data_IF_277924438918
#
_entry.id   IF_277924438918
#
_cell.length_a   1.000
_cell.length_b   1.000
_cell.length_c   1.000
_cell.angle_alpha   90.00
_cell.angle_beta   90.00
_cell.angle_gamma   90.00
#
_symmetry.space_group_name_H-M   'P 1'
#
loop_
_entity.id
_entity.type
_entity.pdbx_description
1 polymer ?
#
# COMPACT_ATOMS: atom_id res chain seq x y z
N UNK A 1 0.32 -13.66 -6.22
CA UNK A 1 -0.57 -12.12 -6.06
C UNK A 1 0.30 -11.67 -4.17
N UNK A 2 1.14 -10.79 -4.05
CA UNK A 2 2.02 -10.70 -2.77
C UNK A 2 1.37 -10.05 -1.92
N UNK A 3 1.42 -9.88 -0.55
CA UNK A 3 0.93 -9.01 0.03
C UNK A 3 2.01 -8.68 1.60
N UNK A 4 1.92 -7.72 1.75
CA UNK A 4 2.48 -7.00 3.20
C UNK A 4 1.65 -6.56 3.98
N UNK A 5 2.01 -6.45 5.33
CA UNK A 5 1.72 -5.93 6.25
C UNK A 5 2.94 -4.80 6.95
N UNK A 6 2.44 -3.54 7.40
CA UNK A 6 3.66 -2.79 8.12
C UNK A 6 2.66 -1.94 9.08
N UNK A 7 3.60 -2.19 10.79
CA UNK A 7 3.35 -1.63 11.58
C UNK A 7 3.72 -0.41 11.51
N UNK A 8 3.29 0.92 11.40
CA UNK A 8 3.94 2.37 11.29
C UNK A 8 2.57 3.33 12.40
N UNK A 9 3.84 3.37 13.34
CA UNK A 9 2.97 4.38 14.31
C UNK A 9 2.19 3.72 15.11
N UNK A 10 1.91 2.60 15.42
CA UNK A 10 0.45 1.79 16.17
C UNK A 10 -0.52 1.49 15.73
N UNK A 11 -0.46 1.80 13.74
CA UNK A 11 -1.23 1.56 12.77
C UNK A 11 -0.72 0.27 11.96
N UNK A 12 -1.60 -0.27 11.74
CA UNK A 12 -1.67 -1.95 11.46
C UNK A 12 -1.77 -1.58 9.98
N UNK A 13 -1.24 -1.48 8.20
CA UNK A 13 -1.38 -1.27 7.16
C UNK A 13 -1.48 -2.26 6.40
N UNK A 14 -1.85 -3.04 5.95
CA UNK A 14 -2.16 -4.38 5.00
C UNK A 14 -1.82 -4.20 3.52
N UNK A 15 -1.36 -4.02 2.47
CA UNK A 15 -1.00 -4.36 1.40
C UNK A 15 -1.01 -5.02 0.33
N UNK A 16 -2.50 -4.99 -0.84
CA UNK A 16 -2.55 -6.03 -1.71
C UNK A 16 -2.45 -6.03 -2.99
N UNK A 17 -1.47 -6.76 -3.23
CA UNK A 17 -0.90 -6.62 -4.72
C UNK A 17 -2.01 -6.81 -5.51
N UNK A 18 -2.01 -5.51 -6.93
CA UNK A 18 -3.50 -5.84 -7.37
C UNK A 18 -2.53 -5.54 -9.02
N UNK A 19 -3.55 -5.18 -10.13
CA UNK A 19 -2.69 -5.22 -11.85
C UNK A 19 -1.47 -4.39 -11.70
N UNK A 20 -0.71 -4.65 -13.20
CA UNK A 20 0.28 -3.96 -13.52
C UNK A 20 -0.69 -3.12 -14.54
N UNK A 21 0.10 -1.56 -13.88
CA UNK A 21 -0.96 -0.29 -15.06
C UNK A 21 0.28 -0.05 -15.49
N UNK A 22 -0.05 1.29 -16.30
CA UNK A 22 -0.12 2.47 -17.11
C UNK A 22 -0.26 3.65 -15.97
N UNK A 23 0.31 4.48 -15.68
CA UNK A 23 -0.63 5.73 -15.01
C UNK A 23 0.63 7.06 -15.49
N UNK A 24 -0.05 8.04 -16.15
CA UNK A 24 0.88 9.00 -16.97
C UNK A 24 2.30 8.44 -17.43
N UNK A 25 1.95 7.71 -18.54
CA UNK A 25 3.41 6.65 -19.28
C UNK A 25 4.32 6.44 -18.31
N UNK A 26 3.80 5.97 -16.68
CA UNK A 26 4.57 5.29 -15.99
C UNK A 26 3.96 4.01 -15.59
N UNK A 27 5.11 3.04 -15.84
CA UNK A 27 4.28 1.41 -15.46
C UNK A 27 4.54 1.28 -14.23
N UNK A 28 3.19 0.90 -13.62
CA UNK A 28 3.23 0.83 -11.84
C UNK A 28 2.61 -0.57 -11.64
N UNK A 29 2.84 -0.76 -10.82
CA UNK A 29 1.75 -2.02 -9.73
C UNK A 29 1.22 -1.66 -9.51
N UNK A 30 -0.36 -1.91 -8.89
CA UNK A 30 -1.68 -1.29 -8.29
C UNK A 30 -1.37 -2.10 -6.86
N UNK A 31 -1.96 -0.97 -5.40
CA UNK A 31 -1.72 -1.86 -4.42
C UNK A 31 -3.30 -1.42 -3.40
N UNK A 32 -3.82 -1.99 -2.90
CA UNK A 32 -4.81 -1.82 -2.29
C UNK A 32 -4.23 -1.61 -0.81
N UNK A 33 -4.43 -0.84 -0.46
CA UNK A 33 -4.58 -0.24 0.76
C UNK A 33 -5.12 -0.20 2.02
N UNK A 34 -5.31 -0.68 2.72
CA UNK A 34 -6.09 -1.53 4.07
C UNK A 34 -5.53 -1.04 5.46
N UNK A 35 -6.64 -0.60 6.51
CA UNK A 35 -5.82 -0.97 7.80
C UNK A 35 -7.07 -1.98 9.15
N UNK A 36 -5.96 -2.46 9.27
CA UNK A 36 -6.50 -3.27 10.25
C UNK A 36 -6.70 -2.99 11.51
N UNK A 37 -8.25 -2.76 12.08
CA UNK A 37 -8.76 -2.41 13.57
C UNK A 37 -8.78 -3.89 14.66
N UNK A 38 -8.53 -4.93 13.85
CA UNK A 38 -8.75 -6.06 14.84
C UNK A 38 -9.84 -6.55 14.07
N UNK A 39 -11.19 -6.10 14.57
CA UNK A 39 -12.38 -6.45 14.37
C UNK A 39 -13.08 -6.44 12.69
N UNK A 40 -12.74 -5.46 12.14
CA UNK A 40 -12.80 -4.91 10.46
C UNK A 40 -11.85 -4.32 9.78
N UNK A 41 -11.70 -3.99 8.88
CA UNK A 41 -10.52 -4.07 7.66
C UNK A 41 -10.83 -2.72 7.40
N UNK A 42 -10.58 -1.39 7.23
CA UNK A 42 -10.80 -0.17 6.72
C UNK A 42 -9.92 -0.05 5.51
N UNK A 43 -10.69 0.02 4.08
CA UNK A 43 -10.15 0.36 2.94
C UNK A 43 -9.56 1.86 3.01
N UNK A 44 -8.36 2.41 2.51
CA UNK A 44 -8.11 3.71 2.30
C UNK A 44 -8.18 4.01 0.81
N UNK A 45 -7.62 3.32 -0.05
CA UNK A 45 -7.73 3.21 -1.20
C UNK A 45 -6.77 2.17 -1.92
N UNK A 46 -6.48 2.70 -3.27
CA UNK A 46 -5.18 2.05 -4.30
C UNK A 46 -4.06 3.16 -4.05
N UNK A 47 -2.42 2.61 -3.79
CA UNK A 47 -1.25 2.96 -4.23
C UNK A 47 -0.88 2.84 -5.36
N UNK A 48 -0.40 3.45 -6.14
CA UNK A 48 0.17 2.86 -7.01
C UNK A 48 1.77 3.33 -7.49
N UNK A 49 2.45 2.14 -7.35
CA UNK A 49 4.02 2.09 -6.75
C UNK A 49 4.90 1.28 -8.29
N UNK A 50 6.28 2.05 -8.09
CA UNK A 50 6.67 1.04 -9.11
C UNK A 50 6.81 -0.58 -9.21
N UNK A 51 7.04 -1.50 -10.62
CA UNK A 51 6.85 -2.67 -10.42
C UNK A 51 7.64 -3.42 -9.28
N UNK A 52 9.13 -3.21 -9.11
CA UNK A 52 9.47 -3.58 -8.48
C UNK A 52 10.02 -2.54 -7.31
N UNK A 53 9.00 -2.36 -6.31
CA UNK A 53 8.91 -1.35 -5.25
C UNK A 53 9.34 -2.24 -4.40
N UNK A 54 10.55 -1.67 -3.58
CA UNK A 54 10.64 -2.53 -2.19
C UNK A 54 10.08 -2.42 -0.73
N UNK A 55 10.23 -3.63 -0.12
CA UNK A 55 9.27 -3.42 1.39
C UNK A 55 9.56 -2.01 1.77
N UNK A 56 10.51 -0.64 1.51
CA UNK A 56 11.12 -0.36 2.21
C UNK A 56 10.45 1.24 1.76
N UNK A 57 10.46 1.13 0.58
CA UNK A 57 10.24 2.63 -0.62
C UNK A 57 8.09 1.99 -0.53
N UNK A 58 7.47 0.68 -0.27
CA UNK A 58 6.40 1.08 -0.16
C UNK A 58 6.20 1.26 1.99
N UNK A 59 6.96 0.84 2.78
CA UNK A 59 6.62 1.31 3.84
C UNK A 59 6.17 2.68 3.99
N UNK A 60 7.81 3.16 3.29
CA UNK A 60 7.63 4.65 3.03
C UNK A 60 6.46 5.45 2.15
N UNK A 61 6.57 4.95 1.58
CA UNK A 61 5.25 5.30 0.41
C UNK A 61 4.09 5.67 1.93
N UNK A 62 3.79 4.39 1.94
CA UNK A 62 2.18 4.86 2.77
C UNK A 62 2.26 5.08 4.72
N UNK A 63 3.76 5.67 4.71
CA UNK A 63 3.56 6.27 5.69
C UNK A 63 3.42 7.80 5.30
N UNK A 64 3.90 8.15 4.40
CA UNK A 64 3.71 9.39 4.01
C UNK A 64 2.16 9.98 3.57
N UNK A 65 1.58 9.37 3.50
CA UNK A 65 0.50 9.26 2.25
C UNK A 65 -0.61 8.95 2.66
N UNK A 66 -0.97 7.77 3.83
CA UNK A 66 -1.86 7.13 4.47
C UNK A 66 -2.04 7.27 6.11
N UNK A 67 -0.50 7.14 6.35
CA UNK A 67 -0.58 7.53 7.54
C UNK A 67 -0.47 8.85 8.53
N UNK A 68 -0.63 9.38 7.81
CA UNK A 68 -0.88 11.28 8.13
C UNK A 68 -2.38 11.38 7.74
N UNK A 69 -3.28 10.47 6.93
CA UNK A 69 -4.49 10.94 6.82
C UNK A 69 -5.36 10.09 8.08
#
# INVERSE_FOLDING_TARGET
MRFYRFDIDGRNFILSEGPDLRVNGRAVTEWEVREDHGDHYRQFGNAHLPRRATKVQMRTHIAEYYAVA
#
